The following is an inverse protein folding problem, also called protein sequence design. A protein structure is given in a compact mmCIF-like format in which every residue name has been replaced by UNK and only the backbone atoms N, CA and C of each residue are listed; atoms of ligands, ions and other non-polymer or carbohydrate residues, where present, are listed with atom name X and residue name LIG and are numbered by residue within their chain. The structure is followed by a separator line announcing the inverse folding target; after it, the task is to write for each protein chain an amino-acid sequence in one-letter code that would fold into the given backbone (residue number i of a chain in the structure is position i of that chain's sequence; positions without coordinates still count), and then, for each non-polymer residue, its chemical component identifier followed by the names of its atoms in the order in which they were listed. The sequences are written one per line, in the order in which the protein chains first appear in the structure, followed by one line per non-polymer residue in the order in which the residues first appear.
data_IF_913036039925
#
_entry.id   IF_913036039925
#
_cell.length_a   1.000
_cell.length_b   1.000
_cell.length_c   1.000
_cell.angle_alpha   90.00
_cell.angle_beta   90.00
_cell.angle_gamma   90.00
#
_symmetry.space_group_name_H-M   'P 1'
#
loop_
_entity.id
_entity.type
_entity.pdbx_description
1 polymer ?
#
# COMPACT_ATOMS: atom_id res chain seq x y z
N UNK A 1 10.81 19.50 3.04
CA UNK A 1 10.33 20.00 3.55
C UNK A 1 9.91 19.56 5.16
N UNK A 2 10.08 20.46 6.32
CA UNK A 2 9.25 19.91 7.60
C UNK A 2 7.62 19.72 7.90
N UNK A 3 7.20 18.67 8.07
CA UNK A 3 6.07 18.96 8.08
C UNK A 3 5.54 19.97 9.45
N UNK A 4 4.07 20.45 8.98
CA UNK A 4 3.60 21.23 10.18
C UNK A 4 3.04 20.58 11.48
N UNK A 5 2.86 20.91 12.55
CA UNK A 5 2.05 20.56 13.68
C UNK A 5 0.91 19.94 13.23
N UNK A 6 0.17 20.61 12.43
CA UNK A 6 -1.16 20.02 12.10
C UNK A 6 -0.99 18.76 11.61
N UNK A 7 -0.43 18.08 10.83
CA UNK A 7 0.29 17.28 9.86
C UNK A 7 0.68 16.46 11.07
N UNK A 8 1.07 16.23 11.82
CA UNK A 8 1.32 15.41 13.01
C UNK A 8 0.60 15.62 14.01
N UNK A 9 -0.42 15.85 14.21
CA UNK A 9 -1.50 15.58 14.99
C UNK A 9 -2.85 15.03 14.08
N UNK A 10 -2.98 14.65 12.81
CA UNK A 10 -3.31 13.86 11.88
C UNK A 10 -3.04 12.67 12.27
N UNK A 11 -1.59 12.64 11.84
CA UNK A 11 -0.71 11.27 11.89
C UNK A 11 -1.43 10.55 13.40
N UNK A 12 -1.36 11.52 14.31
CA UNK A 12 -1.54 10.61 15.60
C UNK A 12 -2.86 10.05 15.88
N UNK A 13 -3.79 10.87 15.09
CA UNK A 13 -5.46 10.68 15.10
C UNK A 13 -5.19 9.49 13.73
N UNK A 14 -4.60 9.44 12.88
CA UNK A 14 -5.17 8.16 11.87
C UNK A 14 -4.39 6.31 12.57
N UNK A 15 -3.31 7.13 13.26
CA UNK A 15 -2.50 5.61 13.98
C UNK A 15 -2.98 5.32 15.00
N UNK A 16 -3.74 5.98 16.08
CA UNK A 16 -4.01 6.18 17.22
C UNK A 16 -2.23 6.25 18.31
N UNK A 17 -1.66 7.30 17.38
CA UNK A 17 -0.53 7.29 18.41
C UNK A 17 -0.51 8.39 19.43
N UNK A 18 0.10 8.09 20.48
CA UNK A 18 0.49 9.02 21.88
C UNK A 18 1.83 9.99 21.15
N UNK A 19 2.22 10.72 22.36
CA UNK A 19 3.22 11.67 21.63
C UNK A 19 4.67 11.03 22.26
N UNK A 20 4.41 10.01 23.26
CA UNK A 20 5.86 9.23 23.44
C UNK A 20 5.83 8.41 22.10
N UNK A 21 4.82 7.79 21.70
CA UNK A 21 5.22 7.39 20.14
C UNK A 21 5.71 7.95 19.68
N UNK A 22 5.23 9.06 18.74
CA UNK A 22 5.90 9.51 17.94
C UNK A 22 7.29 10.59 18.58
N UNK A 23 7.96 10.52 19.55
CA UNK A 23 8.76 11.20 19.91
C UNK A 23 9.95 10.14 19.85
N UNK A 24 9.60 8.69 19.96
CA UNK A 24 10.18 7.51 19.99
C UNK A 24 10.62 7.13 18.27
N UNK A 25 9.95 7.65 17.19
CA UNK A 25 9.92 7.35 16.09
C UNK A 25 11.54 7.80 15.59
N UNK A 26 12.11 6.56 14.84
CA UNK A 26 13.37 7.24 14.24
C UNK A 26 13.03 8.14 13.00
N UNK A 27 14.32 9.04 12.88
CA UNK A 27 14.39 9.60 11.42
C UNK A 27 13.88 9.24 10.00
N UNK A 28 14.03 8.00 10.21
CA UNK A 28 13.50 6.85 8.84
C UNK A 28 12.21 6.39 8.91
N UNK A 29 11.55 5.97 9.81
CA UNK A 29 9.85 6.04 10.33
C UNK A 29 9.06 7.20 10.13
N UNK A 30 9.74 9.20 10.46
CA UNK A 30 9.62 10.12 10.40
C UNK A 30 9.17 10.26 8.84
N UNK A 31 10.15 9.74 8.12
CA UNK A 31 10.24 9.95 6.83
C UNK A 31 9.01 9.32 5.71
N UNK A 32 9.21 8.15 6.57
CA UNK A 32 7.88 7.11 5.98
C UNK A 32 6.84 7.76 6.03
N UNK A 33 6.32 8.43 7.57
CA UNK A 33 4.86 8.65 7.51
C UNK A 33 4.44 10.06 6.87
N UNK A 34 5.62 10.75 6.19
CA UNK A 34 5.51 12.14 5.94
C UNK A 34 4.98 12.03 4.53
N UNK A 35 4.98 10.38 4.06
CA UNK A 35 4.72 10.14 2.81
C UNK A 35 3.35 9.60 2.49
N UNK A 36 2.75 9.21 3.81
CA UNK A 36 1.27 8.56 4.07
C UNK A 36 0.14 8.69 3.35
N UNK A 37 0.24 10.22 3.08
CA UNK A 37 -0.69 10.72 1.90
C UNK A 37 -0.39 10.54 0.08
N UNK A 38 0.39 10.51 0.07
CA UNK A 38 1.35 10.22 -1.34
C UNK A 38 0.89 8.51 -1.52
N UNK A 39 1.08 7.92 -0.47
CA UNK A 39 0.66 6.33 -0.84
C UNK A 39 -0.62 6.18 -1.03
N UNK A 40 -1.65 7.00 -0.54
CA UNK A 40 -3.06 6.88 -0.44
C UNK A 40 -3.62 7.05 -1.38
N UNK A 41 -2.37 8.06 -2.95
CA UNK A 41 -3.21 8.12 -3.90
C UNK A 41 -2.85 7.69 -5.04
N UNK A 42 -2.38 6.03 -4.92
CA UNK A 42 -1.95 4.84 -5.78
C UNK A 42 -3.04 3.66 -5.48
N UNK A 43 -2.83 3.11 -5.96
CA UNK A 43 -3.47 1.84 -6.44
C UNK A 43 -2.45 0.89 -7.14
N UNK A 44 -2.00 -0.11 -6.47
CA UNK A 44 -1.84 -1.36 -7.52
C UNK A 44 -3.08 -1.99 -7.60
N UNK A 45 -2.77 -2.55 -9.16
CA UNK A 45 -3.60 -3.30 -9.86
C UNK A 45 -2.99 -4.42 -10.41
N UNK A 46 -3.30 -5.48 -10.08
CA UNK A 46 -2.48 -7.14 -10.21
C UNK A 46 -4.11 -7.53 -11.15
N UNK A 47 -3.91 -7.26 -12.26
CA UNK A 47 -4.57 -8.21 -13.74
C UNK A 47 -4.31 -9.59 -14.17
N UNK A 48 -5.44 -10.34 -13.68
CA UNK A 48 -4.93 -11.73 -14.54
C UNK A 48 -5.02 -11.93 -15.86
N UNK A 49 -4.10 -12.20 -16.38
CA UNK A 49 -3.79 -12.52 -18.17
C UNK A 49 -4.24 -13.35 -18.82
N UNK A 50 -4.13 -14.46 -17.75
CA UNK A 50 -4.16 -15.94 -18.39
C UNK A 50 -4.51 -16.96 -17.14
N UNK A 51 -5.16 -18.02 -16.94
CA UNK A 51 -5.22 -18.90 -16.25
C UNK A 51 -5.85 -19.91 -16.76
N UNK A 52 -5.22 -21.35 -16.40
CA UNK A 52 -5.29 -22.77 -16.09
C UNK A 52 -5.43 -23.64 -15.23
N UNK A 53 -6.10 -24.63 -14.91
CA UNK A 53 -6.14 -25.80 -14.08
C UNK A 53 -6.14 -24.49 -12.34
N UNK A 54 -6.82 -23.70 -12.49
CA UNK A 54 -7.05 -22.69 -10.75
C UNK A 54 -8.14 -23.27 -10.30
N UNK A 55 -8.09 -23.80 -9.28
CA UNK A 55 -8.79 -24.28 -8.35
C UNK A 55 -9.78 -23.05 -7.88
N UNK A 56 -9.62 -21.95 -8.17
CA UNK A 56 -9.96 -20.48 -7.65
C UNK A 56 -10.38 -19.69 -8.79
N UNK A 57 -10.58 -20.97 -9.79
CA UNK A 57 -11.80 -20.37 -10.99
C UNK A 57 -11.45 -18.86 -12.11
N UNK A 58 -10.22 -17.94 -11.04
CA UNK A 58 -9.48 -16.88 -11.34
C UNK A 58 -10.16 -16.86 -12.98
N UNK A 59 -10.24 -15.78 -13.65
CA UNK A 59 -10.69 -15.87 -15.33
C UNK A 59 -9.92 -14.67 -15.80
N UNK A 60 -9.18 -15.20 -16.38
CA UNK A 60 -8.67 -13.64 -17.40
C UNK A 60 -9.28 -12.35 -17.50
N UNK A 61 -8.74 -10.89 -16.82
CA UNK A 61 -9.43 -9.58 -16.25
C UNK A 61 -10.12 -9.51 -14.77
N UNK A 62 -9.86 -10.74 -14.67
CA UNK A 62 -10.01 -10.34 -12.75
C UNK A 62 -8.95 -9.96 -12.22
N UNK A 63 -8.95 -8.77 -11.03
CA UNK A 63 -7.99 -8.00 -10.63
C UNK A 63 -7.95 -8.65 -9.09
N UNK A 64 -7.23 -8.30 -8.22
CA UNK A 64 -6.25 -7.55 -7.11
C UNK A 64 -6.50 -6.26 -7.25
N UNK A 65 -6.82 -5.52 -6.08
CA UNK A 65 -6.34 -3.69 -6.04
C UNK A 65 -6.30 -3.80 -4.79
N UNK A 66 -4.80 -3.06 -4.36
CA UNK A 66 -4.56 -2.53 -3.29
C UNK A 66 -4.02 -1.43 -2.97
N UNK A 67 -3.40 -0.70 -1.97
CA UNK A 67 -3.06 0.44 -1.64
C UNK A 67 -1.73 0.06 -1.24
N UNK A 68 -0.12 0.92 -1.93
CA UNK A 68 1.29 0.29 -1.87
C UNK A 68 1.16 0.21 -0.34
N UNK A 69 0.60 0.55 0.49
CA UNK A 69 0.71 0.48 2.10
C UNK A 69 -0.03 -1.21 2.48
N UNK A 70 -0.49 -1.72 1.61
CA UNK A 70 -0.70 -3.25 1.75
C UNK A 70 -2.60 -3.34 1.63
N UNK A 71 -2.98 -2.59 2.22
CA UNK A 71 -4.25 -2.77 2.25
C UNK A 71 -5.05 -3.24 0.99
N UNK A 72 -5.32 -3.67 1.03
CA UNK A 72 -6.54 -4.44 0.02
C UNK A 72 -8.02 -3.67 -0.34
N UNK A 73 -7.86 -3.06 -1.35
CA UNK A 73 -9.59 -2.62 -1.96
C UNK A 73 -10.35 -3.65 -1.87
N UNK A 74 -11.17 -4.32 -1.29
CA UNK A 74 -11.98 -5.83 -1.36
C UNK A 74 -13.10 -5.63 -2.36
N UNK A 75 -13.83 -4.21 -2.27
CA UNK A 75 -14.58 -3.93 -3.37
C UNK A 75 -14.12 -3.79 -4.76
N UNK A 76 -13.01 -3.57 -5.25
CA UNK A 76 -12.30 -3.24 -6.22
C UNK A 76 -12.02 -4.37 -7.03
N UNK A 77 -11.95 -5.41 -6.00
CA UNK A 77 -11.02 -6.70 -6.79
C UNK A 77 -12.00 -7.32 -7.03
N UNK A 78 -11.74 -7.94 -8.36
CA UNK A 78 -12.86 -9.13 -8.83
C UNK A 78 -12.72 -10.79 -9.04
N UNK A 79 -13.78 -11.92 -9.03
CA UNK A 79 -13.50 -12.80 -8.55
C UNK A 79 -12.99 -13.29 -7.15
N UNK A 80 -12.96 -14.27 -6.83
CA UNK A 80 -12.32 -15.33 -5.09
C UNK A 80 -11.13 -14.69 -4.82
N UNK A 81 -10.70 -14.07 -3.65
CA UNK A 81 -9.62 -13.65 -3.15
C UNK A 81 -8.76 -15.26 -3.00
N UNK A 82 -7.65 -15.54 -3.73
CA UNK A 82 -6.76 -16.39 -3.46
C UNK A 82 -5.51 -15.59 -2.39
N UNK A 83 -5.36 -16.49 -1.15
CA UNK A 83 -4.48 -16.09 -0.20
C UNK A 83 -2.66 -16.01 -1.17
N UNK A 84 -2.60 -17.41 -1.78
CA UNK A 84 -1.58 -17.94 -2.51
C UNK A 84 -1.39 -16.92 -3.68
N UNK A 85 -2.14 -16.47 -4.45
CA UNK A 85 -1.70 -15.32 -5.41
C UNK A 85 -1.32 -14.15 -4.91
N UNK A 86 -2.13 -13.47 -3.92
CA UNK A 86 -2.02 -12.26 -2.90
C UNK A 86 -0.59 -12.20 -2.47
N UNK A 87 -0.07 -13.56 -2.04
CA UNK A 87 1.32 -13.18 -1.39
C UNK A 87 2.23 -12.91 -2.27
N UNK A 88 2.24 -13.69 -3.75
CA UNK A 88 3.18 -13.70 -4.52
C UNK A 88 2.94 -11.57 -5.50
N UNK A 89 1.93 -11.18 -4.98
CA UNK A 89 2.15 -10.01 -5.28
C UNK A 89 2.82 -8.54 -4.14
N UNK A 90 3.05 -9.69 -3.04
CA UNK A 90 3.24 -8.76 -1.89
C UNK A 90 4.81 -7.80 -2.16
N UNK A 91 5.75 -8.58 -3.10
CA UNK A 91 6.78 -7.93 -3.08
C UNK A 91 6.76 -6.72 -4.14
N UNK A 92 5.81 -6.79 -4.86
CA UNK A 92 5.74 -5.36 -5.87
C UNK A 92 4.84 -4.59 -5.17
N UNK A 93 4.03 -5.03 -4.18
CA UNK A 93 3.55 -3.84 -3.38
C UNK A 93 4.85 -3.16 -2.68
N UNK A 94 5.99 -4.05 -2.24
CA UNK A 94 6.91 -3.19 -1.05
C UNK A 94 8.15 -2.29 -2.33
N UNK A 95 8.15 -2.32 -3.30
CA UNK A 95 8.81 -2.07 -4.89
C UNK A 95 7.93 -0.98 -4.96
N UNK A 96 7.20 -0.56 -4.74
CA UNK A 96 5.89 0.42 -5.20
C UNK A 96 5.79 1.27 -4.08
N UNK A 97 5.90 1.19 -2.87
CA UNK A 97 6.31 1.70 -1.56
C UNK A 97 7.72 2.39 -1.75
N UNK A 98 8.77 1.76 -1.70
CA UNK A 98 10.07 2.06 -1.89
C UNK A 98 9.35 3.34 -2.49
N UNK A 99 9.82 3.22 -3.80
CA UNK A 99 9.49 4.12 -4.85
C UNK A 99 8.90 5.69 -4.70
N UNK A 100 7.49 5.34 -4.01
CA UNK A 100 6.95 6.44 -3.32
C UNK A 100 7.48 7.13 -2.20
N UNK A 101 8.08 6.28 -0.99
CA UNK A 101 9.10 6.95 0.15
C UNK A 101 10.12 7.84 -0.81
N UNK A 102 11.14 7.83 -1.86
CA UNK A 102 11.96 8.03 -2.35
C UNK A 102 11.59 9.17 -2.45
N UNK A 103 10.41 9.34 -3.45
CA UNK A 103 9.84 10.16 -3.93
C UNK A 103 10.09 10.06 -5.95
N UNK A 104 9.92 8.85 -6.32
CA UNK A 104 10.48 8.46 -7.47
C UNK A 104 8.68 7.73 -7.90
N UNK A 105 8.61 8.28 -9.29
CA UNK A 105 7.39 7.91 -9.65
C UNK A 105 7.20 6.03 -9.94
N UNK A 106 6.19 5.76 -9.50
CA UNK A 106 6.52 4.21 -9.30
C UNK A 106 6.00 3.57 -11.05
N UNK A 107 5.65 4.28 -11.56
CA UNK A 107 5.34 3.95 -13.28
C UNK A 107 6.43 4.09 -14.22
N UNK A 108 7.51 5.10 -13.66
CA UNK A 108 8.72 5.27 -14.60
C UNK A 108 10.35 5.74 -13.88
#
# INVERSE_FOLDING_TARGET
MAKDAKFWENIKETFDFTDEILEQLTPEQKRVLEKVDELGQWKVVAEVTSSSHCYQHKQPGDRYVFEPGGKLLIEECTGPICVWGLAYMLPFAYMIFDRIIEGIDPNG
#
